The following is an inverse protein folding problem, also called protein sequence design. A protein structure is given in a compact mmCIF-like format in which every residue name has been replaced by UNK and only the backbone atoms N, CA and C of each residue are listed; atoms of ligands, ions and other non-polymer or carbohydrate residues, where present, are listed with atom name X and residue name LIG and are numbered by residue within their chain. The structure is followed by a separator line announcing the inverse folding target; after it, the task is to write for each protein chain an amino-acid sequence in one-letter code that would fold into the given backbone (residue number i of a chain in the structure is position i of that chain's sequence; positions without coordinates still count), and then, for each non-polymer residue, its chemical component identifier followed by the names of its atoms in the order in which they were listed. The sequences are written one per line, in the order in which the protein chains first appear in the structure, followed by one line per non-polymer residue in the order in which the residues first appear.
data_IF_592637837450
#
_entry.id   IF_592637837450
#
_cell.length_a   1.000
_cell.length_b   1.000
_cell.length_c   1.000
_cell.angle_alpha   90.00
_cell.angle_beta   90.00
_cell.angle_gamma   90.00
#
_symmetry.space_group_name_H-M   'P 1'
#
loop_
_entity.id
_entity.type
_entity.pdbx_description
1 polymer ?
#
# COMPACT_ATOMS: atom_id res chain seq x y z
N UNK A 1 -3.78 -24.98 26.99
CA UNK A 1 -4.48 -25.53 26.76
C UNK A 1 -5.90 -24.68 26.07
N UNK A 2 -5.79 -25.02 24.62
CA UNK A 2 -6.51 -23.99 23.82
C UNK A 2 -6.35 -23.84 22.46
N UNK A 3 -5.38 -25.17 21.57
CA UNK A 3 -5.36 -24.67 20.53
C UNK A 3 -6.75 -25.01 19.13
N UNK A 4 -7.32 -23.97 18.85
CA UNK A 4 -8.32 -24.01 17.78
C UNK A 4 -8.39 -22.74 17.30
N UNK A 5 -8.05 -22.69 15.89
CA UNK A 5 -8.58 -23.32 14.73
C UNK A 5 -7.15 -23.31 13.89
N UNK A 6 -6.97 -24.51 13.53
CA UNK A 6 -6.25 -24.96 12.41
C UNK A 6 -6.99 -24.73 10.99
N UNK A 7 -6.52 -24.31 10.05
CA UNK A 7 -6.92 -25.25 8.65
C UNK A 7 -8.00 -24.50 7.81
N UNK A 8 -8.69 -23.85 7.74
CA UNK A 8 -9.90 -23.53 6.97
C UNK A 8 -9.54 -22.32 6.04
N UNK A 9 -8.68 -21.71 6.53
CA UNK A 9 -8.58 -19.91 5.97
C UNK A 9 -7.71 -20.05 4.90
N UNK A 10 -6.61 -21.45 4.31
CA UNK A 10 -5.92 -21.11 3.20
C UNK A 10 -6.70 -22.33 2.45
N UNK A 11 -7.81 -22.54 2.29
CA UNK A 11 -8.74 -23.54 1.23
C UNK A 11 -9.31 -22.55 0.67
N UNK A 12 -10.36 -21.50 1.01
CA UNK A 12 -10.68 -19.89 0.60
C UNK A 12 -10.43 -19.36 -0.90
N UNK A 13 -9.00 -19.46 -1.07
CA UNK A 13 -8.49 -19.05 -2.09
C UNK A 13 -8.96 -19.33 -3.59
N UNK A 14 -9.11 -20.45 -3.58
CA UNK A 14 -8.87 -21.23 -4.49
C UNK A 14 -10.00 -21.20 -5.81
N UNK A 15 -10.95 -20.88 -5.58
CA UNK A 15 -12.11 -21.16 -6.76
C UNK A 15 -13.25 -19.93 -7.07
N UNK A 16 -13.19 -19.00 -6.73
CA UNK A 16 -13.81 -18.15 -7.25
C UNK A 16 -13.56 -16.18 -7.26
N UNK A 17 -12.60 -16.10 -7.58
CA UNK A 17 -12.51 -14.03 -8.06
C UNK A 17 -12.95 -12.76 -6.83
N UNK A 18 -12.19 -13.11 -5.38
CA UNK A 18 -12.35 -12.65 -4.49
C UNK A 18 -11.97 -13.26 -3.11
N UNK A 19 -10.44 -13.04 -2.59
CA UNK A 19 -10.49 -13.56 -1.23
C UNK A 19 -10.34 -12.61 -0.56
N UNK A 20 -10.76 -12.30 0.84
CA UNK A 20 -10.65 -11.40 2.04
C UNK A 20 -9.90 -11.59 2.65
N UNK A 21 -8.91 -10.24 3.19
CA UNK A 21 -7.57 -10.35 3.19
C UNK A 21 -8.03 -9.54 5.01
N UNK A 22 -7.46 -10.48 6.13
CA UNK A 22 -7.06 -9.75 7.31
C UNK A 22 -5.58 -8.73 7.53
N UNK A 23 -5.55 -7.61 8.04
CA UNK A 23 -4.69 -7.19 8.27
C UNK A 23 -5.23 -6.32 9.60
N UNK A 24 -4.08 -6.82 10.61
CA UNK A 24 -5.07 -6.85 12.59
C UNK A 24 -6.24 -7.04 12.46
N UNK A 25 -7.18 -6.09 12.83
CA UNK A 25 -8.43 -6.25 13.63
C UNK A 25 -9.47 -5.84 12.00
N UNK A 26 -8.99 -5.45 11.03
CA UNK A 26 -10.08 -5.52 9.90
C UNK A 26 -9.59 -5.89 8.47
N UNK A 27 -10.85 -6.07 8.19
CA UNK A 27 -11.11 -7.07 6.74
C UNK A 27 -11.14 -6.30 5.60
N UNK A 28 -10.26 -6.73 4.62
CA UNK A 28 -10.86 -6.19 3.13
C UNK A 28 -10.88 -7.24 1.91
N UNK A 29 -11.95 -6.58 1.53
CA UNK A 29 -12.19 -7.55 0.20
C UNK A 29 -10.95 -7.29 -0.83
N UNK A 30 -10.90 -7.99 -1.70
CA UNK A 30 -9.87 -7.72 -2.66
C UNK A 30 -10.73 -7.66 -3.91
N UNK A 31 -10.75 -6.65 -5.04
CA UNK A 31 -11.29 -5.87 -5.75
C UNK A 31 -10.90 -6.26 -6.83
N UNK A 32 -9.80 -6.17 -7.05
CA UNK A 32 -8.61 -6.37 -8.24
C UNK A 32 -7.53 -6.15 -8.06
N UNK A 33 -6.28 -6.71 -8.97
CA UNK A 33 -4.73 -5.61 -8.48
C UNK A 33 -4.97 -5.14 -9.76
N UNK A 34 -3.80 -3.74 -9.30
CA UNK A 34 -3.44 -2.37 -9.57
C UNK A 34 -2.38 -2.24 -10.07
N UNK A 35 -1.42 -3.28 -9.65
CA UNK A 35 0.09 -2.89 -10.05
C UNK A 35 0.49 -4.16 -10.01
N UNK A 36 2.09 -4.61 -10.12
CA UNK A 36 3.04 -5.48 -10.18
C UNK A 36 4.43 -5.06 -9.85
N UNK A 37 5.20 -5.54 -9.31
CA UNK A 37 6.97 -5.24 -9.46
C UNK A 37 7.39 -6.37 -8.45
N UNK A 38 8.22 -7.39 -9.16
CA UNK A 38 8.86 -8.03 -8.47
C UNK A 38 8.37 -9.68 -8.03
N UNK A 39 8.79 -9.42 -6.71
CA UNK A 39 7.92 -9.91 -5.52
C UNK A 39 6.37 -9.46 -4.69
N UNK A 40 6.18 -7.96 -5.17
CA UNK A 40 5.39 -7.35 -4.69
C UNK A 40 3.62 -6.93 -5.89
N UNK A 41 3.21 -7.30 -5.12
CA UNK A 41 1.64 -6.97 -5.80
C UNK A 41 0.93 -5.79 -5.23
N UNK A 42 0.23 -5.26 -6.11
CA UNK A 42 -0.71 -3.88 -5.39
C UNK A 42 -2.00 -4.40 -5.71
N UNK A 43 -3.31 -4.22 -4.70
CA UNK A 43 -4.28 -4.68 -5.18
C UNK A 43 -5.33 -3.39 -4.71
N UNK A 44 -6.23 -2.88 -5.28
CA UNK A 44 -7.46 -2.41 -4.79
C UNK A 44 -8.25 -3.44 -3.91
N UNK A 45 -8.66 -2.77 -2.89
CA UNK A 45 -9.02 -3.42 -1.78
C UNK A 45 -10.46 -2.49 -1.51
N UNK A 46 -11.75 -3.35 -0.65
CA UNK A 46 -12.65 -2.52 -0.37
C UNK A 46 -12.49 -2.66 1.43
N UNK A 47 -12.72 -2.09 2.50
CA UNK A 47 -12.96 -2.41 3.69
C UNK A 47 -14.06 -3.07 3.74
N UNK A 48 -14.55 -4.10 4.54
CA UNK A 48 -15.54 -5.23 4.89
C UNK A 48 -16.32 -4.41 6.88
N UNK A 49 -16.96 -3.41 6.50
CA UNK A 49 -17.34 -2.85 7.92
C UNK A 49 -18.49 -3.98 8.17
N UNK A 50 -18.54 -4.48 9.20
CA UNK A 50 -19.45 -5.75 10.18
C UNK A 50 -20.49 -4.49 11.07
N UNK A 51 -21.70 -4.37 10.33
CA UNK A 51 -22.89 -3.18 10.73
C UNK A 51 -23.07 -3.76 12.37
N UNK A 52 -22.36 -5.03 12.73
CA UNK A 52 -22.75 -5.20 14.35
C UNK A 52 -21.27 -5.16 15.22
N UNK A 53 -20.26 -4.56 14.63
CA UNK A 53 -19.00 -4.34 15.61
C UNK A 53 -19.47 -2.98 15.76
N UNK A 54 -19.95 -2.43 16.62
CA UNK A 54 -20.13 -0.71 17.10
C UNK A 54 -18.66 -0.11 17.31
N UNK A 55 -17.79 0.06 16.31
CA UNK A 55 -16.27 1.03 16.28
C UNK A 55 -16.48 0.70 14.70
N UNK A 56 -16.45 2.05 14.18
CA UNK A 56 -16.31 2.11 13.01
C UNK A 56 -15.13 1.92 12.75
N UNK A 57 -15.25 1.79 10.86
CA UNK A 57 -13.71 1.75 9.95
C UNK A 57 -12.35 1.78 10.33
N UNK A 58 -11.27 1.62 9.60
CA UNK A 58 -10.08 1.54 9.72
C UNK A 58 -10.60 3.60 9.96
N UNK A 59 -11.01 4.48 9.28
CA UNK A 59 -11.11 5.99 9.48
C UNK A 59 -11.66 6.02 11.00
N UNK A 60 -12.31 5.28 11.55
CA UNK A 60 -13.23 5.86 13.06
C UNK A 60 -11.58 5.43 14.13
N UNK A 61 -11.17 4.24 13.92
CA UNK A 61 -10.58 3.60 15.11
C UNK A 61 -8.95 4.48 14.76
N UNK A 62 -8.50 5.22 13.14
CA UNK A 62 -6.99 6.14 13.15
C UNK A 62 -7.48 6.95 12.95
N UNK A 63 -7.02 8.04 13.65
CA UNK A 63 -7.44 9.24 13.86
C UNK A 63 -6.65 9.79 12.16
N UNK A 64 -7.25 9.70 11.28
CA UNK A 64 -6.34 9.82 9.96
C UNK A 64 -6.91 10.52 9.32
N UNK A 65 -6.28 11.31 8.63
CA UNK A 65 -6.35 13.05 7.61
C UNK A 65 -7.85 12.55 7.02
N UNK A 66 -8.83 13.57 6.90
CA UNK A 66 -9.65 13.36 5.92
C UNK A 66 -9.33 12.84 4.22
N UNK A 67 -8.35 13.98 3.77
CA UNK A 67 -8.37 13.03 2.48
C UNK A 67 -7.07 11.77 1.95
N UNK A 68 -7.08 11.05 3.49
CA UNK A 68 -6.38 9.68 3.24
C UNK A 68 -7.62 8.40 3.30
N UNK A 69 -8.91 8.75 3.38
CA UNK A 69 -10.00 8.03 4.21
C UNK A 69 -10.99 8.50 2.25
N UNK A 70 -10.66 7.34 1.82
CA UNK A 70 -11.63 7.16 0.63
C UNK A 70 -12.92 7.06 1.09
N UNK A 71 -14.10 7.74 0.57
CA UNK A 71 -15.68 7.80 1.16
C UNK A 71 -16.19 6.70 1.17
N UNK A 72 -15.68 5.91 -0.72
CA UNK A 72 -16.20 4.35 -0.12
C UNK A 72 -15.48 3.43 0.55
N UNK A 73 -14.45 3.40 1.38
CA UNK A 73 -14.18 2.47 1.97
C UNK A 73 -12.98 1.62 1.12
N UNK A 74 -12.49 2.31 0.07
CA UNK A 74 -11.32 1.84 -0.63
C UNK A 74 -10.16 2.33 -0.64
N UNK A 75 -9.21 1.48 -0.54
CA UNK A 75 -7.86 1.59 -0.18
C UNK A 75 -7.19 0.78 -0.78
N UNK A 76 -5.63 1.03 -1.26
CA UNK A 76 -4.37 -0.31 -1.58
C UNK A 76 -3.65 -0.86 -0.72
N UNK A 77 -3.94 -1.62 -1.29
CA UNK A 77 -3.00 -2.93 -0.63
C UNK A 77 -1.58 -3.84 -1.11
N UNK A 78 -0.42 -3.24 -0.58
CA UNK A 78 0.73 -4.17 -1.25
C UNK A 78 0.96 -5.31 -0.61
N UNK A 79 0.90 -6.59 -0.93
CA UNK A 79 1.50 -7.96 -0.83
C UNK A 79 3.31 -7.89 -1.39
N UNK A 80 3.82 -8.36 -0.01
CA UNK A 80 5.02 -8.46 -0.80
C UNK A 80 5.33 -9.88 -0.11
N UNK A 81 5.98 -11.16 -1.41
CA UNK A 81 5.88 -12.35 -1.32
C UNK A 81 7.62 -11.79 -0.85
N UNK A 82 7.78 -13.35 0.78
CA UNK A 82 8.88 -13.05 1.35
C UNK A 82 9.56 -14.43 1.35
N UNK A 83 10.51 -14.25 0.41
CA UNK A 83 11.46 -15.78 0.65
C UNK A 83 12.72 -16.14 0.90
N UNK A 84 13.11 -15.27 1.82
CA UNK A 84 14.26 -15.35 2.85
C UNK A 84 14.31 -13.79 4.09
N UNK A 85 15.40 -14.53 5.13
CA UNK A 85 15.00 -13.59 6.07
C UNK A 85 15.96 -12.22 6.08
N UNK A 86 16.86 -12.38 4.70
CA UNK A 86 17.47 -11.03 4.58
C UNK A 86 16.01 -10.16 4.36
N UNK A 87 15.38 -10.51 3.27
CA UNK A 87 14.13 -10.10 2.61
C UNK A 87 12.99 -9.39 3.72
N UNK A 88 13.00 -10.58 4.66
CA UNK A 88 12.13 -9.65 5.76
C UNK A 88 12.63 -8.89 6.30
N UNK A 89 13.79 -8.72 6.83
CA UNK A 89 14.48 -7.58 7.58
C UNK A 89 14.41 -6.30 6.81
N UNK A 90 14.59 -6.64 5.77
CA UNK A 90 14.28 -5.15 4.52
C UNK A 90 13.22 -4.65 4.40
N UNK A 91 11.56 -5.29 4.74
CA UNK A 91 10.25 -5.38 4.63
C UNK A 91 9.51 -4.59 5.78
N UNK A 92 10.60 -5.09 7.12
CA UNK A 92 10.41 -4.77 8.19
C UNK A 92 11.00 -3.19 8.29
N UNK A 93 11.86 -3.00 7.72
CA UNK A 93 12.71 -1.65 7.75
C UNK A 93 11.91 -0.64 7.24
N UNK A 94 11.02 -1.09 5.81
CA UNK A 94 10.40 -0.53 4.71
C UNK A 94 9.03 -0.40 5.86
N UNK A 95 8.86 -1.26 6.56
CA UNK A 95 7.27 -0.85 7.24
C UNK A 95 7.79 -0.24 8.01
N UNK A 96 9.06 0.22 8.92
CA UNK A 96 8.84 1.30 10.46
C UNK A 96 9.30 2.41 9.57
N UNK A 97 10.21 2.69 8.22
CA UNK A 97 10.83 3.95 7.58
C UNK A 97 9.10 4.03 7.64
N UNK A 98 8.24 3.54 7.04
CA UNK A 98 7.15 4.27 6.18
C UNK A 98 5.93 4.93 6.95
N UNK A 99 6.18 4.06 8.74
CA UNK A 99 5.53 4.70 9.49
C UNK A 99 6.25 6.06 10.30
N UNK A 100 6.84 6.08 10.03
CA UNK A 100 7.57 7.89 10.25
C UNK A 100 7.12 8.55 8.99
N UNK A 101 7.04 8.44 8.23
CA UNK A 101 6.54 9.66 7.08
C UNK A 101 5.19 9.91 7.79
N UNK A 102 4.75 11.50 7.85
CA UNK A 102 4.20 11.88 8.29
C UNK A 102 3.62 13.46 6.78
N UNK A 103 3.50 13.45 5.57
CA UNK A 103 3.47 14.50 5.34
C UNK A 103 2.55 14.86 3.83
N UNK A 104 2.10 16.13 3.01
CA UNK A 104 0.94 15.85 2.57
C UNK A 104 1.33 15.60 1.24
N UNK A 105 2.81 15.71 0.89
CA UNK A 105 3.05 14.80 -0.34
C UNK A 105 3.89 13.22 -0.30
N UNK A 106 3.25 12.93 0.51
CA UNK A 106 4.10 11.64 0.81
C UNK A 106 2.72 10.49 1.18
N UNK A 107 3.05 9.37 0.54
CA UNK A 107 1.74 8.88 0.75
C UNK A 107 2.09 7.84 2.32
N UNK A 108 0.71 7.73 2.91
CA UNK A 108 1.26 7.77 4.33
C UNK A 108 1.03 6.28 4.38
N UNK A 109 1.72 5.23 5.54
CA UNK A 109 1.23 3.52 5.60
C UNK A 109 -0.08 3.62 6.90
N UNK A 110 -1.14 3.21 6.13
CA UNK A 110 -2.08 3.24 7.00
C UNK A 110 -2.34 2.27 8.02
N UNK A 111 -2.17 0.60 7.58
CA UNK A 111 -1.86 -0.47 8.61
C UNK A 111 -0.73 -1.54 8.06
N UNK A 112 -0.55 -2.10 8.64
CA UNK A 112 0.39 -3.11 8.20
C UNK A 112 0.27 -4.59 8.91
N UNK A 113 0.82 -5.75 8.25
CA UNK A 113 0.66 -7.18 8.75
C UNK A 113 1.94 -8.00 8.08
N UNK A 114 2.29 -9.13 8.87
CA UNK A 114 3.61 -10.05 8.46
C UNK A 114 2.78 -11.46 8.80
N UNK A 115 2.42 -11.65 8.26
CA UNK A 115 1.77 -13.45 7.85
C UNK A 115 2.72 -14.21 7.62
N UNK A 116 3.04 -15.56 8.69
CA UNK A 116 3.68 -16.62 8.14
C UNK A 116 2.70 -17.64 7.21
N UNK A 117 3.19 -17.76 6.03
CA UNK A 117 1.93 -18.68 5.17
C UNK A 117 2.45 -20.15 4.60
N UNK A 118 2.21 -21.29 5.03
CA UNK A 118 2.55 -22.48 4.72
C UNK A 118 2.21 -22.61 2.92
N UNK A 119 4.03 -22.52 2.59
CA UNK A 119 4.69 -23.11 1.10
C UNK A 119 3.87 -24.29 0.98
N UNK A 120 4.01 -24.30 -0.60
CA UNK A 120 2.99 -25.73 -1.40
C UNK A 120 4.06 -26.58 -1.10
N UNK A 121 5.46 -26.20 -0.84
CA UNK A 121 6.18 -27.21 -0.28
C UNK A 121 6.35 -27.92 1.08
N UNK A 122 5.53 -27.29 1.98
CA UNK A 122 5.50 -27.31 3.52
C UNK A 122 6.52 -26.35 4.16
N UNK A 123 7.26 -26.00 3.67
CA UNK A 123 7.92 -25.07 4.53
C UNK A 123 7.40 -23.82 4.62
N UNK A 124 7.38 -22.84 5.93
CA UNK A 124 7.23 -21.55 5.87
C UNK A 124 7.30 -20.26 5.21
N UNK A 125 6.88 -19.64 4.12
CA UNK A 125 7.34 -18.66 3.95
C UNK A 125 6.54 -16.90 4.56
N UNK A 126 6.96 -15.85 4.71
CA UNK A 126 6.14 -14.61 5.04
C UNK A 126 5.51 -14.25 3.58
N UNK A 127 4.39 -13.24 4.23
CA UNK A 127 3.91 -12.42 3.52
C UNK A 127 3.61 -11.34 4.43
N UNK A 128 3.74 -9.96 3.55
CA UNK A 128 3.88 -8.67 4.19
C UNK A 128 2.93 -7.88 3.34
N UNK A 129 1.35 -7.44 4.06
CA UNK A 129 0.66 -6.69 3.53
C UNK A 129 0.76 -5.23 4.37
N UNK A 130 0.99 -4.68 3.12
CA UNK A 130 0.82 -2.78 3.37
C UNK A 130 0.06 -1.92 2.94
N UNK A 131 -1.09 -1.67 3.90
CA UNK A 131 -2.49 -0.50 3.09
C UNK A 131 -1.87 0.81 2.88
N UNK A 132 -2.55 1.41 2.40
CA UNK A 132 -2.24 3.03 2.03
C UNK A 132 -3.58 3.73 1.11
N UNK A 133 -4.16 5.25 0.94
CA UNK A 133 -4.94 5.73 0.51
C UNK A 133 -4.55 5.18 -0.95
N UNK A 134 -6.12 5.02 -1.98
CA UNK A 134 -6.24 4.99 -2.72
C UNK A 134 -6.53 5.88 -3.63
N UNK A 135 -5.98 6.17 -4.74
CA UNK A 135 -6.53 7.21 -5.25
C UNK A 135 -7.08 6.61 -6.99
N UNK A 136 -8.24 7.03 -7.47
CA UNK A 136 -9.30 6.06 -7.82
C UNK A 136 -9.45 6.94 -9.60
N UNK A 137 -8.22 8.17 -9.81
CA UNK A 137 -8.08 8.54 -11.13
C UNK A 137 -6.59 8.12 -11.46
N UNK A 138 -5.99 7.16 -11.58
CA UNK A 138 -4.83 6.23 -11.73
C UNK A 138 -3.67 6.74 -11.41
N UNK A 139 -2.81 6.34 -11.58
CA UNK A 139 -1.08 7.19 -12.31
C UNK A 139 -1.18 8.78 -13.42
N UNK A 140 -0.47 9.47 -12.70
CA UNK A 140 0.05 10.40 -13.58
C UNK A 140 0.51 9.93 -15.55
N UNK A 141 1.12 8.51 -15.15
CA UNK A 141 1.29 7.94 -16.18
C UNK A 141 -0.07 7.48 -17.14
N UNK A 142 -1.13 7.37 -16.24
CA UNK A 142 -2.05 6.62 -17.33
C UNK A 142 -3.18 7.46 -17.79
N UNK A 143 -3.10 9.16 -16.74
CA UNK A 143 -3.46 10.74 -17.22
C UNK A 143 -2.71 10.62 -18.86
N UNK A 144 -1.41 11.01 -18.68
CA UNK A 144 -0.47 11.19 -19.43
C UNK A 144 -1.11 10.40 -21.01
N UNK A 145 -1.02 9.00 -20.44
CA UNK A 145 -1.58 8.23 -22.35
C UNK A 145 -2.82 8.65 -22.53
N UNK A 146 -4.06 8.73 -21.61
CA UNK A 146 -5.33 9.19 -22.17
C UNK A 146 -5.20 10.52 -22.53
N UNK A 147 -4.31 11.50 -22.05
CA UNK A 147 -4.01 12.70 -23.34
C UNK A 147 -3.75 12.73 -24.24
N UNK A 148 -2.56 11.71 -24.65
CA UNK A 148 -1.95 11.54 -26.15
C UNK A 148 -3.00 11.02 -26.98
N UNK A 149 -3.42 9.85 -26.18
CA UNK A 149 -5.01 9.52 -27.03
C UNK A 149 -5.71 10.42 -27.68
N UNK A 150 -6.19 11.24 -26.43
CA UNK A 150 -6.93 12.75 -27.03
C UNK A 150 -6.10 13.52 -27.88
N UNK A 151 -5.08 13.69 -27.95
CA UNK A 151 -3.97 14.73 -28.37
C UNK A 151 -4.15 16.51 -26.85
N UNK A 152 -4.32 16.05 -25.92
CA UNK A 152 -4.47 16.67 -25.33
C UNK A 152 -3.19 17.10 -24.29
N UNK A 153 -2.77 18.37 -23.51
CA UNK A 153 -1.60 18.27 -22.88
C UNK A 153 -1.98 18.85 -21.72
N UNK A 154 -1.20 18.49 -20.85
CA UNK A 154 -1.36 19.46 -19.26
C UNK A 154 -0.65 20.96 -19.39
N UNK A 155 -1.47 21.85 -18.35
CA UNK A 155 -1.02 23.53 -18.42
C UNK A 155 0.33 23.44 -18.56
N UNK A 156 1.02 24.50 -18.43
CA UNK A 156 2.00 24.28 -17.61
C UNK A 156 2.54 25.15 -16.79
N UNK A 157 1.23 25.49 -15.60
CA UNK A 157 1.19 25.70 -14.90
C UNK A 157 0.66 24.46 -13.74
N UNK A 158 -0.16 23.32 -14.26
CA UNK A 158 -0.04 22.18 -13.66
C UNK A 158 1.21 21.16 -14.10
N UNK A 159 2.13 21.01 -15.03
CA UNK A 159 3.59 20.89 -15.11
C UNK A 159 4.22 21.18 -13.94
N UNK A 160 4.32 22.53 -13.73
CA UNK A 160 5.30 23.42 -12.67
C UNK A 160 4.89 22.67 -11.04
N UNK A 161 3.48 22.62 -11.29
CA UNK A 161 3.00 22.02 -9.41
C UNK A 161 3.58 20.54 -9.34
N UNK A 162 3.20 19.92 -10.73
CA UNK A 162 3.55 18.25 -10.60
C UNK A 162 4.82 18.24 -10.28
N UNK A 163 5.54 19.10 -10.95
CA UNK A 163 7.29 19.29 -10.49
C UNK A 163 7.89 19.36 -9.41
N UNK A 164 7.04 20.47 -8.35
CA UNK A 164 7.55 21.14 -7.31
C UNK A 164 6.64 20.19 -6.19
N UNK A 165 5.97 19.65 -6.48
CA UNK A 165 5.16 18.61 -5.47
C UNK A 165 6.06 17.02 -5.34
N UNK A 166 6.48 16.69 -6.43
CA UNK A 166 7.91 15.16 -6.45
C UNK A 166 8.63 15.63 -6.24
N UNK A 167 9.37 17.10 -6.67
CA UNK A 167 10.14 17.65 -5.84
C UNK A 167 10.83 17.55 -4.40
N UNK A 168 9.85 18.39 -3.98
CA UNK A 168 9.34 18.60 -2.33
C UNK A 168 9.69 17.00 -1.25
N UNK A 169 9.01 16.17 -2.27
CA UNK A 169 8.60 14.55 -1.73
C UNK A 169 9.93 14.27 -1.88
N UNK A 170 10.99 14.43 -2.70
CA UNK A 170 12.33 13.48 -2.60
C UNK A 170 13.09 14.47 -2.07
N UNK A 171 13.30 16.05 -2.43
CA UNK A 171 14.13 16.54 -0.86
C UNK A 171 13.78 16.17 0.64
N UNK A 172 12.49 16.19 0.96
CA UNK A 172 11.90 15.53 2.34
C UNK A 172 12.78 14.12 2.53
N UNK A 173 12.77 13.18 1.44
CA UNK A 173 12.77 11.73 1.80
C UNK A 173 15.00 12.01 1.88
N UNK A 174 15.27 12.98 1.27
CA UNK A 174 16.78 12.97 1.32
C UNK A 174 17.10 13.68 2.80
N UNK A 175 16.28 14.23 2.75
CA UNK A 175 16.35 15.17 4.05
C UNK A 175 16.49 14.00 5.58
N UNK A 176 15.56 13.23 5.19
CA UNK A 176 15.05 11.91 6.37
C UNK A 176 16.31 10.80 6.55
N UNK A 177 16.72 10.69 5.17
CA UNK A 177 17.91 9.85 4.85
C UNK A 177 19.09 10.37 5.17
N UNK A 178 19.88 11.49 4.90
CA UNK A 178 20.88 12.21 5.72
C UNK A 178 20.89 12.25 7.33
N UNK A 179 19.59 11.84 7.61
CA UNK A 179 19.67 11.66 9.46
C UNK A 179 19.85 10.51 9.98
N UNK A 180 19.52 9.61 9.10
CA UNK A 180 19.66 8.29 9.42
C UNK A 180 20.40 7.32 8.35
N UNK A 181 21.67 7.30 8.16
CA UNK A 181 22.68 6.58 7.16
C UNK A 181 22.72 5.30 6.81
N UNK A 182 21.83 4.84 7.83
CA UNK A 182 21.92 3.13 7.60
C UNK A 182 20.65 2.79 6.84
N UNK A 183 20.00 3.73 6.20
CA UNK A 183 18.62 3.24 5.12
C UNK A 183 19.05 3.43 3.93
N UNK A 184 20.12 3.71 3.08
CA UNK A 184 20.37 4.47 1.61
C UNK A 184 20.49 2.77 1.11
N UNK A 185 19.87 1.58 1.43
CA UNK A 185 19.57 0.38 0.18
C UNK A 185 18.54 0.42 0.66
N UNK A 186 17.34 1.24 1.37
CA UNK A 186 16.13 1.28 1.04
C UNK A 186 14.99 1.65 0.03
N UNK A 187 16.01 2.72 -0.66
CA UNK A 187 15.68 4.03 -1.01
C UNK A 187 14.67 3.32 -2.57
N UNK A 188 15.21 2.38 -3.10
CA UNK A 188 14.86 1.84 -4.07
C UNK A 188 13.71 0.63 -4.27
N UNK A 189 13.46 -0.05 -2.98
CA UNK A 189 12.14 -0.47 -2.62
C UNK A 189 10.87 0.21 -2.32
N UNK A 190 10.84 1.98 -1.62
CA UNK A 190 10.40 2.80 -1.25
C UNK A 190 9.77 3.41 -2.36
N UNK A 191 10.56 3.52 -3.40
CA UNK A 191 10.65 4.66 -4.66
C UNK A 191 9.27 3.82 -5.46
N UNK A 192 9.77 2.43 -5.56
CA UNK A 192 8.86 1.67 -6.59
C UNK A 192 7.22 1.72 -6.03
N UNK A 193 6.62 1.95 -4.78
CA UNK A 193 5.62 2.03 -3.42
C UNK A 193 5.08 3.31 -3.76
N UNK A 194 5.73 4.22 -3.75
CA UNK A 194 5.52 5.92 -3.52
C UNK A 194 5.59 6.80 -4.54
N UNK A 195 6.33 6.24 -5.91
CA UNK A 195 6.11 6.84 -7.25
C UNK A 195 4.20 6.74 -7.89
N UNK A 196 3.52 5.65 -7.73
CA UNK A 196 2.40 5.18 -8.43
C UNK A 196 1.38 5.45 -7.66
N UNK A 197 1.17 6.29 -6.29
CA UNK A 197 -0.23 6.80 -5.90
C UNK A 197 -0.05 8.03 -5.88
N UNK A 198 0.66 8.74 -5.64
CA UNK A 198 0.23 10.24 -5.44
C UNK A 198 1.13 11.24 -5.82
N UNK A 199 0.16 11.23 -7.49
CA UNK A 199 0.24 12.09 -8.30
C UNK A 199 -1.00 12.20 -9.05
N UNK A 200 -1.87 12.73 -8.01
CA UNK A 200 -3.40 13.23 -8.09
C UNK A 200 -3.48 14.38 -7.41
N UNK A 201 -3.53 15.48 -8.29
CA UNK A 201 -4.36 16.44 -8.55
C UNK A 201 -5.20 16.89 -6.74
N UNK A 202 -4.38 17.54 -6.47
CA UNK A 202 -5.00 18.67 -5.72
C UNK A 202 -4.70 20.34 -5.91
#
# INVERSE_FOLDING_TARGET
MGCSFSGLNALYSAMNGGGDVWINENRFRILRQIGEGGFAYVYLVKEVVDDARSGGGLAAKKSMHPSHVSEDGMYAMKKVLIQSEDQLQLVREEIRVSSLFNHPNLLPLLDHAIIAVKGPQGGWNHEAYLLFPVHLDGTLLDNAKVMQAKKEFLSTVTVLQIFQQVALDVNQQFYFFAIEPGILLLGFCFLDSAFSAKLLFE
#
